data_IF_141368417780
#
_entry.id   IF_141368417780
#
_cell.length_a   1.000
_cell.length_b   1.000
_cell.length_c   1.000
_cell.angle_alpha   90.00
_cell.angle_beta   90.00
_cell.angle_gamma   90.00
#
_symmetry.space_group_name_H-M   'P 1'
#
loop_
_entity.id
_entity.type
_entity.pdbx_description
1 polymer ?
#
# COMPACT_ATOMS: atom_id res chain seq x y z
N UNK A 1 3.67 -14.00 36.46
CA UNK A 1 4.39 -13.29 35.70
C UNK A 1 3.29 -11.83 35.78
N UNK A 2 4.01 -11.10 36.15
CA UNK A 2 2.94 -9.88 36.26
C UNK A 2 3.28 -9.31 35.12
N UNK A 3 1.73 -9.11 34.49
CA UNK A 3 1.65 -8.36 32.97
C UNK A 3 2.05 -6.92 33.36
N UNK A 4 3.02 -6.64 32.58
CA UNK A 4 3.74 -4.84 32.99
C UNK A 4 2.44 -4.03 32.35
N UNK A 5 2.36 -2.48 33.03
CA UNK A 5 1.59 -2.19 32.52
C UNK A 5 1.88 -1.35 31.44
N UNK A 6 0.58 -0.80 30.98
CA UNK A 6 1.22 0.06 29.54
C UNK A 6 2.31 0.84 29.58
N UNK A 7 2.24 1.75 30.71
CA UNK A 7 3.33 2.71 30.88
C UNK A 7 4.86 2.03 31.27
N UNK A 8 5.26 1.01 31.22
CA UNK A 8 6.50 0.47 32.06
C UNK A 8 6.91 -0.33 30.22
N UNK A 9 5.31 -0.57 29.78
CA UNK A 9 6.10 -0.79 28.13
C UNK A 9 6.41 0.00 26.87
N UNK A 10 5.48 0.94 27.52
CA UNK A 10 6.39 2.40 26.85
C UNK A 10 7.27 3.03 27.42
N UNK A 11 7.63 2.61 28.22
CA UNK A 11 9.05 3.23 28.86
C UNK A 11 9.95 2.48 28.70
N UNK A 12 9.98 1.28 28.43
CA UNK A 12 10.97 0.01 27.52
C UNK A 12 10.99 0.40 26.48
N UNK A 13 9.80 0.54 25.66
CA UNK A 13 10.27 0.78 24.28
C UNK A 13 10.73 2.36 23.76
N UNK A 14 10.55 3.11 24.42
CA UNK A 14 11.28 4.22 24.41
C UNK A 14 12.64 4.30 24.38
N UNK A 15 13.22 3.01 25.25
CA UNK A 15 14.39 2.75 25.01
C UNK A 15 15.48 2.00 24.44
N UNK A 16 14.39 1.34 23.72
CA UNK A 16 14.74 0.17 22.25
C UNK A 16 15.53 1.23 21.05
N UNK A 17 16.88 1.02 20.46
CA UNK A 17 17.17 1.31 19.18
C UNK A 17 16.13 1.14 18.71
N UNK A 18 16.35 2.23 17.49
CA UNK A 18 15.19 2.17 16.24
C UNK A 18 15.68 1.10 14.84
N UNK A 19 17.10 1.56 15.49
CA UNK A 19 17.93 0.13 13.86
C UNK A 19 17.74 -1.11 14.49
N UNK A 20 17.72 -1.40 15.88
CA UNK A 20 17.42 -2.33 16.44
C UNK A 20 16.14 -3.21 16.15
N UNK A 21 15.20 -2.41 16.66
CA UNK A 21 14.08 -2.88 16.19
C UNK A 21 13.64 -3.35 14.85
N UNK A 22 14.26 -2.31 13.88
CA UNK A 22 13.95 -2.62 12.37
C UNK A 22 14.36 -3.90 12.29
N UNK A 23 15.78 -3.96 12.47
CA UNK A 23 16.99 -5.38 12.59
C UNK A 23 15.66 -6.53 13.28
N UNK A 24 15.11 -6.67 14.09
CA UNK A 24 14.25 -7.48 14.61
C UNK A 24 13.47 -7.79 13.74
N UNK A 25 12.55 -7.06 12.97
CA UNK A 25 11.16 -7.17 11.98
C UNK A 25 11.82 -7.64 10.92
N UNK A 26 13.12 -7.36 10.01
CA UNK A 26 13.67 -8.07 8.85
C UNK A 26 14.15 -9.45 9.68
N UNK A 27 14.73 -9.58 10.01
CA UNK A 27 15.09 -11.46 10.65
C UNK A 27 13.50 -12.17 10.71
N UNK A 28 12.71 -11.64 11.92
CA UNK A 28 11.20 -12.37 12.21
C UNK A 28 10.71 -12.45 10.87
N UNK A 29 10.61 -11.32 9.75
CA UNK A 29 9.62 -11.70 8.20
C UNK A 29 10.77 -12.61 7.85
N UNK A 30 12.49 -13.02 7.60
CA UNK A 30 13.20 -13.84 7.27
C UNK A 30 12.80 -15.58 7.82
N UNK A 31 12.47 -15.31 8.90
CA UNK A 31 12.17 -16.50 9.69
C UNK A 31 10.49 -16.98 9.41
N UNK A 32 9.61 -16.25 9.48
CA UNK A 32 8.53 -16.61 8.43
C UNK A 32 8.13 -17.04 6.88
N UNK A 33 9.67 -16.79 6.51
CA UNK A 33 9.46 -16.96 4.99
C UNK A 33 10.08 -18.14 4.70
N UNK A 34 11.51 -18.86 5.81
CA UNK A 34 12.02 -19.73 5.84
C UNK A 34 11.01 -20.85 6.37
N UNK A 35 10.24 -20.46 7.11
CA UNK A 35 9.30 -21.87 7.90
C UNK A 35 8.06 -21.81 6.43
N UNK A 36 7.86 -20.98 5.50
CA UNK A 36 6.62 -20.91 4.75
C UNK A 36 5.54 -20.69 5.44
N UNK A 37 5.15 -19.78 6.21
CA UNK A 37 4.09 -19.52 7.00
C UNK A 37 3.37 -18.24 6.28
N UNK A 38 3.59 -17.74 5.17
CA UNK A 38 3.41 -17.15 4.66
C UNK A 38 2.90 -17.57 3.15
N UNK A 39 3.35 -18.66 2.63
CA UNK A 39 2.90 -19.10 1.21
C UNK A 39 1.48 -19.31 0.81
N UNK A 40 0.68 -19.44 2.07
CA UNK A 40 -0.83 -19.64 1.42
C UNK A 40 -1.96 -18.14 1.00
N UNK A 41 -0.76 -17.09 1.71
CA UNK A 41 -1.83 -15.52 1.20
C UNK A 41 -0.66 -14.92 -0.17
N UNK A 42 0.38 -15.85 -0.86
CA UNK A 42 0.64 -15.06 -2.38
C UNK A 42 -0.57 -15.10 -2.64
N UNK A 43 -0.26 -14.09 -3.62
CA UNK A 43 -0.99 -13.46 -4.98
C UNK A 43 -0.34 -14.53 -6.13
N UNK A 44 -1.31 -15.04 -6.67
CA UNK A 44 -0.73 -16.65 -7.53
C UNK A 44 0.10 -17.23 -6.92
N UNK A 45 -0.01 -18.04 -5.96
CA UNK A 45 0.95 -18.89 -5.14
C UNK A 45 2.48 -18.71 -5.33
N UNK A 46 2.89 -16.79 -5.69
CA UNK A 46 3.56 -15.97 -5.78
C UNK A 46 4.45 -15.26 -5.75
N UNK A 47 3.72 -13.92 -5.23
CA UNK A 47 3.54 -12.73 -5.25
C UNK A 47 3.37 -12.57 -3.56
N UNK A 48 4.36 -12.32 -2.94
CA UNK A 48 3.70 -11.19 -1.41
C UNK A 48 3.32 -10.29 -1.61
N UNK A 49 1.83 -9.97 -0.81
CA UNK A 49 1.30 -8.73 -1.02
C UNK A 49 2.31 -7.76 -0.05
N UNK A 50 2.67 -6.35 -0.62
CA UNK A 50 2.91 -5.55 0.27
C UNK A 50 2.44 -4.12 0.54
N UNK A 51 1.87 -3.10 1.26
CA UNK A 51 1.28 -2.37 1.18
C UNK A 51 2.20 -1.33 2.16
N UNK A 52 1.85 -0.19 0.85
CA UNK A 52 2.85 1.39 1.52
C UNK A 52 1.52 1.79 2.27
N UNK A 53 2.33 2.57 3.09
CA UNK A 53 1.37 4.13 3.43
C UNK A 53 2.13 4.99 4.25
N UNK A 54 2.12 5.99 4.05
CA UNK A 54 2.13 7.13 4.93
C UNK A 54 1.53 7.40 6.18
N UNK A 55 2.40 7.70 7.14
CA UNK A 55 1.41 8.16 8.83
C UNK A 55 2.00 9.08 9.38
N UNK A 56 1.52 9.80 9.90
CA UNK A 56 1.64 10.75 11.23
C UNK A 56 2.20 9.81 12.53
N UNK A 57 3.59 9.79 12.57
CA UNK A 57 3.96 9.16 13.64
C UNK A 57 3.88 9.65 14.92
N UNK A 58 4.08 11.54 15.54
CA UNK A 58 4.25 12.41 16.24
C UNK A 58 3.62 13.40 15.96
N UNK A 59 2.98 13.90 17.06
CA UNK A 59 2.79 15.60 16.95
C UNK A 59 3.10 16.52 18.13
N UNK A 60 4.13 17.38 17.80
CA UNK A 60 4.65 18.37 19.22
C UNK A 60 4.18 19.69 18.82
N UNK A 61 3.74 20.44 19.79
CA UNK A 61 2.64 21.64 19.77
C UNK A 61 4.76 22.62 20.02
N UNK A 62 5.40 22.46 21.05
CA UNK A 62 6.70 22.89 20.97
C UNK A 62 7.62 22.69 20.07
N UNK A 63 7.75 21.91 19.13
CA UNK A 63 8.23 21.63 18.44
C UNK A 63 9.68 20.13 18.65
N UNK A 64 10.19 19.55 17.49
CA UNK A 64 11.04 19.08 17.80
C UNK A 64 12.25 19.42 17.72
N UNK A 65 13.42 19.01 18.94
CA UNK A 65 14.72 19.31 18.86
C UNK A 65 15.56 19.68 17.65
N UNK A 66 14.84 18.63 16.95
CA UNK A 66 15.27 18.26 15.15
C UNK A 66 14.34 17.47 14.39
N UNK A 67 13.79 18.60 13.48
CA UNK A 67 13.15 17.85 12.31
C UNK A 67 11.44 18.27 12.61
N UNK A 68 10.54 18.12 11.56
CA UNK A 68 9.16 17.64 11.88
C UNK A 68 8.82 19.02 10.62
N UNK A 69 7.79 18.36 9.82
CA UNK A 69 7.17 19.35 8.68
C UNK A 69 5.85 20.41 9.88
N UNK A 70 6.04 21.64 10.00
CA UNK A 70 5.30 22.50 10.12
C UNK A 70 3.90 22.54 9.02
N UNK A 71 3.04 22.34 10.27
CA UNK A 71 1.52 22.65 9.84
C UNK A 71 0.70 24.01 10.06
N UNK A 72 -0.50 23.91 9.74
CA UNK A 72 -0.90 25.39 10.10
C UNK A 72 -1.27 25.56 11.53
N UNK A 73 -0.97 26.69 12.16
CA UNK A 73 -1.32 26.28 13.79
C UNK A 73 0.15 26.22 14.14
N UNK A 74 1.29 26.15 13.81
CA UNK A 74 2.81 25.71 14.42
C UNK A 74 3.18 24.66 15.06
N UNK A 75 2.24 23.47 14.87
CA UNK A 75 2.28 22.08 15.49
C UNK A 75 3.31 21.34 14.58
N UNK A 76 4.42 20.76 14.78
CA UNK A 76 5.25 19.88 14.06
C UNK A 76 4.69 18.62 14.13
N UNK A 77 5.07 18.04 12.90
CA UNK A 77 4.73 16.16 12.82
C UNK A 77 5.89 15.69 12.53
N UNK A 78 5.96 14.47 12.60
CA UNK A 78 6.62 13.67 12.41
C UNK A 78 6.26 12.56 11.39
N UNK A 79 6.74 12.32 10.49
CA UNK A 79 5.77 11.30 8.85
C UNK A 79 6.99 10.26 9.07
N UNK A 80 6.11 9.06 8.92
CA UNK A 80 6.80 7.73 8.62
C UNK A 80 6.24 6.99 7.15
N UNK A 81 6.81 6.44 6.22
CA UNK A 81 6.26 5.66 5.65
C UNK A 81 6.22 4.36 5.91
N UNK A 82 5.00 3.52 6.06
CA UNK A 82 5.54 2.35 6.43
C UNK A 82 5.56 1.19 5.65
N UNK A 83 6.06 -0.15 5.61
CA UNK A 83 5.66 -1.36 4.47
C UNK A 83 5.48 -2.46 5.41
N UNK A 84 4.44 -2.65 5.28
CA UNK A 84 3.54 -4.17 5.74
C UNK A 84 3.26 -5.08 4.71
N UNK A 85 3.74 -6.73 5.21
CA UNK A 85 3.36 -7.44 4.18
C UNK A 85 1.87 -8.17 4.80
N UNK A 86 1.18 -8.59 3.85
CA UNK A 86 -0.20 -8.75 3.81
C UNK A 86 -0.39 -10.66 4.63
N UNK A 87 -0.41 -11.25 5.79
CA UNK A 87 -0.63 -12.07 6.60
C UNK A 87 -1.76 -12.92 6.40
N UNK A 88 -1.54 -14.28 6.96
CA UNK A 88 -3.02 -15.00 7.27
C UNK A 88 -4.02 -14.16 8.02
N UNK A 89 -5.11 -14.21 7.62
CA UNK A 89 -6.46 -13.80 8.34
C UNK A 89 -6.47 -12.23 8.14
N UNK A 90 -5.76 -12.06 6.72
CA UNK A 90 -5.57 -10.65 6.39
C UNK A 90 -4.55 -9.47 7.54
N UNK A 91 -3.78 -10.42 8.15
CA UNK A 91 -3.20 -9.12 9.50
C UNK A 91 -2.19 -9.05 8.36
N UNK A 92 -1.88 -7.17 9.03
CA UNK A 92 -0.54 -6.90 8.57
C UNK A 92 0.69 -7.03 9.53
N UNK A 93 1.65 -7.63 8.81
CA UNK A 93 2.78 -7.30 9.37
C UNK A 93 3.72 -6.40 9.20
N UNK A 94 3.87 -5.41 10.00
CA UNK A 94 4.67 -4.27 10.01
C UNK A 94 6.12 -4.82 9.02
N UNK A 95 6.86 -4.56 8.42
CA UNK A 95 8.05 -4.84 7.83
C UNK A 95 9.16 -4.12 7.51
N UNK A 96 9.31 -2.78 7.25
CA UNK A 96 10.17 -1.74 7.03
C UNK A 96 9.26 -0.62 7.56
N UNK A 97 10.30 0.25 7.77
CA UNK A 97 9.94 1.91 8.20
C UNK A 97 10.80 2.82 7.22
N UNK A 98 10.64 3.99 6.88
CA UNK A 98 11.53 5.10 6.29
C UNK A 98 10.66 6.48 7.38
N UNK A 99 12.01 7.23 7.79
CA UNK A 99 11.06 8.32 8.41
C UNK A 99 11.09 9.51 6.75
N UNK A 100 10.55 10.17 6.71
CA UNK A 100 10.54 11.31 6.10
C UNK A 100 11.15 12.50 7.01
N UNK A 101 12.44 12.70 6.10
CA UNK A 101 13.53 13.47 6.97
C UNK A 101 13.23 15.54 6.58
N UNK A 102 12.60 15.99 7.04
CA UNK A 102 11.96 16.93 7.41
C UNK A 102 13.47 18.65 7.40
N UNK A 103 14.56 18.02 8.07
CA UNK A 103 15.70 19.00 8.06
C UNK A 103 15.89 19.79 7.18
N UNK A 104 15.91 19.95 5.47
CA UNK A 104 16.42 20.62 5.15
C UNK A 104 15.47 22.04 4.41
N UNK A 105 15.63 22.83 5.53
CA UNK A 105 15.11 24.09 5.39
C UNK A 105 16.30 24.83 4.93
N UNK A 106 17.23 24.44 4.53
CA UNK A 106 18.19 25.57 3.07
C UNK A 106 17.84 24.85 1.69
N UNK A 107 17.04 24.03 1.16
CA UNK A 107 16.58 23.28 -0.29
C UNK A 107 15.28 23.50 0.18
N UNK A 108 14.94 24.19 -0.62
CA UNK A 108 12.99 24.21 -1.16
C UNK A 108 11.90 23.31 -1.38
N UNK A 109 12.81 22.08 -1.48
CA UNK A 109 12.53 20.65 -1.64
C UNK A 109 12.19 19.77 -0.69
N UNK A 110 11.39 19.98 0.22
CA UNK A 110 10.80 18.85 1.39
C UNK A 110 11.03 17.33 0.72
N UNK A 111 11.62 17.05 1.87
CA UNK A 111 11.02 15.42 1.63
C UNK A 111 9.56 15.22 1.47
N UNK A 112 9.36 14.21 0.59
CA UNK A 112 8.30 13.66 0.62
C UNK A 112 7.77 11.84 0.51
N UNK A 113 6.67 11.38 0.38
CA UNK A 113 6.66 10.28 0.73
C UNK A 113 6.94 9.46 -0.58
N UNK A 114 7.32 10.26 -1.65
CA UNK A 114 7.52 9.52 -2.94
C UNK A 114 9.30 9.31 -3.24
N UNK A 115 10.28 9.98 -2.16
CA UNK A 115 11.54 10.26 -1.84
C UNK A 115 11.48 8.57 -0.88
N UNK A 116 10.87 8.61 0.13
CA UNK A 116 11.23 8.36 1.03
C UNK A 116 10.93 6.87 1.08
N UNK A 117 9.50 6.70 0.11
CA UNK A 117 9.69 5.12 -0.73
C UNK A 117 10.51 4.78 -1.58
N UNK A 118 11.70 5.30 -2.26
CA UNK A 118 12.74 5.13 -3.23
C UNK A 118 13.55 4.69 -2.30
N UNK A 119 14.01 5.26 -1.35
CA UNK A 119 14.81 5.04 -0.39
C UNK A 119 14.56 3.27 0.60
N UNK A 120 13.53 3.50 1.18
CA UNK A 120 12.58 2.05 1.70
C UNK A 120 12.86 1.19 0.35
N UNK A 121 12.69 1.11 -0.85
CA UNK A 121 12.43 0.10 -1.99
C UNK A 121 13.80 0.25 -2.16
N UNK A 122 15.01 0.69 -2.41
CA UNK A 122 16.35 0.15 -2.13
C UNK A 122 16.49 -0.89 -1.04
N UNK A 123 16.31 -0.17 0.13
CA UNK A 123 16.57 -1.06 0.94
C UNK A 123 15.61 -2.30 1.38
N UNK A 124 14.43 -2.19 0.64
CA UNK A 124 13.73 -3.84 0.87
C UNK A 124 14.31 -4.82 -0.28
N UNK A 125 14.87 -4.00 -1.51
CA UNK A 125 15.46 -4.79 -2.71
C UNK A 125 17.12 -5.54 -2.13
N UNK A 126 17.91 -4.79 -1.30
CA UNK A 126 18.54 -4.93 -0.83
C UNK A 126 18.46 -6.57 0.14
N UNK A 127 17.75 -6.30 1.40
CA UNK A 127 17.54 -7.22 1.95
C UNK A 127 16.89 -8.78 1.66
N UNK A 128 16.00 -8.22 0.45
CA UNK A 128 14.98 -9.54 -0.14
C UNK A 128 15.09 -9.34 -1.69
N UNK A 129 16.36 -9.74 -2.14
CA UNK A 129 17.08 -9.12 -3.45
C UNK A 129 16.20 -10.21 -4.51
N UNK A 130 15.71 -10.94 -4.33
CA UNK A 130 14.49 -12.76 -5.27
C UNK A 130 13.39 -12.48 -4.77
N UNK A 131 13.13 -11.66 -4.00
CA UNK A 131 11.26 -11.82 -2.99
C UNK A 131 10.64 -11.38 -4.14
N UNK A 132 9.36 -12.09 -4.69
CA UNK A 132 8.61 -11.60 -5.22
C UNK A 132 7.47 -11.12 -4.54
N UNK A 133 7.65 -9.55 -5.14
CA UNK A 133 6.50 -8.71 -4.39
C UNK A 133 5.52 -7.95 -4.96
N UNK A 134 3.97 -7.81 -4.57
CA UNK A 134 3.15 -7.40 -5.43
C UNK A 134 2.99 -5.67 -4.20
N UNK A 135 3.53 -5.02 -4.66
CA UNK A 135 2.98 -3.49 -4.14
C UNK A 135 1.65 -2.68 -4.40
N UNK A 136 1.09 -2.52 -3.39
CA UNK A 136 -0.07 -2.15 -2.95
C UNK A 136 0.00 -0.88 -2.32
N UNK A 137 -0.66 -0.28 -2.86
CA UNK A 137 -0.58 1.61 -2.77
C UNK A 137 -1.65 2.52 -2.99
N UNK A 138 -2.01 3.65 -2.56
CA UNK A 138 -2.95 4.31 -2.86
C UNK A 138 -2.91 5.23 -4.17
N UNK A 139 -3.74 6.11 -4.40
CA UNK A 139 -3.90 7.49 -5.43
C UNK A 139 -2.47 8.46 -5.60
N UNK A 140 -1.25 8.28 -4.34
CA UNK A 140 -0.30 9.33 -4.30
C UNK A 140 0.85 8.19 -5.35
N UNK A 141 0.70 7.24 -4.73
CA UNK A 141 1.81 6.28 -5.19
C UNK A 141 1.72 5.75 -7.01
N UNK A 142 0.20 6.12 -7.28
CA UNK A 142 0.31 6.10 -8.98
C UNK A 142 0.26 7.00 -9.99
N UNK A 143 1.83 6.75 -10.23
CA UNK A 143 2.39 7.74 -10.80
C UNK A 143 4.23 7.30 -11.50
N UNK A 144 4.63 7.77 -12.36
CA UNK A 144 5.43 7.24 -13.22
C UNK A 144 6.43 6.45 -12.39
N UNK A 145 6.91 7.64 -11.70
CA UNK A 145 8.40 7.25 -10.70
C UNK A 145 8.40 6.25 -9.63
N UNK A 146 7.03 5.64 -9.06
CA UNK A 146 6.61 4.42 -8.88
C UNK A 146 6.48 3.19 -9.76
N UNK A 147 6.30 3.17 -10.61
CA UNK A 147 5.86 2.17 -11.77
C UNK A 147 7.26 1.66 -12.09
N UNK A 148 8.34 3.12 -12.63
CA UNK A 148 9.81 2.74 -12.53
C UNK A 148 10.65 2.14 -11.77
N UNK A 149 10.05 2.57 -10.38
CA UNK A 149 11.06 1.33 -9.30
C UNK A 149 10.44 0.01 -9.49
N UNK A 150 9.25 -0.61 -9.75
CA UNK A 150 8.49 -1.49 -10.14
C UNK A 150 9.27 -2.43 -10.86
N UNK A 151 8.90 -2.00 -11.59
CA UNK A 151 9.83 -1.88 -13.23
C UNK A 151 11.10 -2.40 -12.76
N UNK A 152 12.17 -1.37 -12.22
CA UNK A 152 13.59 -1.74 -12.15
C UNK A 152 13.79 -2.88 -11.11
N UNK A 153 12.84 -3.81 -9.97
CA UNK A 153 12.88 -4.51 -9.34
C UNK A 153 12.22 -5.63 -9.46
N UNK A 154 11.80 -5.93 -11.09
CA UNK A 154 10.59 -6.73 -11.11
C UNK A 154 9.38 -6.97 -10.01
N UNK A 155 9.13 -6.15 -9.85
CA UNK A 155 7.91 -5.95 -8.63
C UNK A 155 6.46 -5.84 -9.84
N UNK A 156 5.41 -6.79 -8.88
CA UNK A 156 4.18 -6.37 -9.15
C UNK A 156 3.48 -5.57 -8.53
N UNK A 157 2.76 -4.53 -9.33
CA UNK A 157 1.85 -3.59 -8.35
C UNK A 157 0.12 -3.39 -8.92
N UNK A 158 0.03 -2.72 -7.74
CA UNK A 158 -1.94 -3.26 -8.01
C UNK A 158 -1.84 -1.60 -6.63
N UNK A 159 -2.16 -0.72 -7.90
CA UNK A 159 -2.12 1.38 -7.56
C UNK A 159 -3.51 1.61 -7.34
N UNK A 160 -4.23 2.46 -6.44
CA UNK A 160 -5.32 2.96 -7.14
C UNK A 160 -5.38 3.99 -7.83
N UNK A 161 -6.09 4.21 -8.45
CA UNK A 161 -6.22 5.06 -9.67
C UNK A 161 -7.80 6.32 -9.12
N UNK A 162 -6.96 7.63 -9.41
CA UNK A 162 -8.15 8.87 -8.91
C UNK A 162 -7.92 9.48 -10.20
N UNK A 163 -9.43 9.53 -10.92
CA UNK A 163 -9.49 11.11 -11.25
C UNK A 163 -8.56 11.61 -11.81
N UNK A 164 -8.47 12.66 -10.73
CA UNK A 164 -7.91 14.09 -10.21
C UNK A 164 -6.16 13.58 -10.29
N UNK A 165 -6.19 12.57 -9.86
CA UNK A 165 -4.37 12.66 -9.94
C UNK A 165 -3.84 12.10 -10.98
N UNK A 166 -4.73 11.57 -12.14
CA UNK A 166 -3.93 10.60 -13.78
C UNK A 166 -4.91 10.91 -14.55
N UNK A 167 -5.31 12.33 -14.98
CA UNK A 167 -6.84 12.37 -16.16
C UNK A 167 -5.99 12.08 -17.35
N UNK A 168 -5.11 11.76 -17.63
CA UNK A 168 -4.65 11.36 -19.18
C UNK A 168 -5.06 9.80 -19.04
N UNK A 169 -4.34 9.17 -18.29
CA UNK A 169 -4.91 7.20 -18.10
C UNK A 169 -5.96 7.31 -17.78
N UNK A 170 -6.97 7.98 -16.94
CA UNK A 170 -8.16 8.28 -16.48
C UNK A 170 -8.92 8.25 -18.18
N UNK A 171 -8.88 9.37 -18.42
CA UNK A 171 -9.67 9.76 -19.86
C UNK A 171 -9.22 8.49 -21.23
N UNK A 172 -8.26 8.31 -21.06
CA UNK A 172 -7.38 6.68 -22.37
C UNK A 172 -8.54 5.80 -22.04
N UNK A 173 -8.59 5.19 -20.79
CA UNK A 173 -9.24 3.90 -19.81
C UNK A 173 -10.49 4.36 -20.42
N UNK A 174 -11.63 5.53 -20.09
CA UNK A 174 -12.69 5.79 -20.72
C UNK A 174 -13.27 5.58 -21.89
N UNK A 175 -11.93 5.97 -23.02
CA UNK A 175 -12.10 6.21 -24.33
C UNK A 175 -12.33 4.14 -24.73
N UNK A 176 -11.04 3.74 -24.29
CA UNK A 176 -11.09 2.45 -24.55
C UNK A 176 -11.49 1.46 -24.51
N UNK A 177 -12.11 1.53 -23.47
CA UNK A 177 -13.76 0.57 -22.82
C UNK A 177 -14.67 0.10 -23.23
N UNK A 178 -15.11 0.90 -24.93
CA UNK A 178 -16.07 0.43 -25.61
C UNK A 178 -15.58 -0.89 -26.45
N UNK A 179 -14.31 -0.32 -26.78
CA UNK A 179 -13.60 -1.65 -27.59
C UNK A 179 -13.49 -2.93 -26.78
N UNK A 180 -13.41 -2.98 -25.46
CA UNK A 180 -12.90 -4.02 -24.79
C UNK A 180 -14.22 -4.74 -24.09
N UNK A 181 -15.31 -4.76 -24.63
CA UNK A 181 -16.64 -4.95 -24.55
C UNK A 181 -16.35 -6.40 -23.50
N UNK A 182 -16.09 -7.36 -24.07
CA UNK A 182 -15.63 -8.99 -23.68
C UNK A 182 -14.69 -8.77 -22.45
N UNK A 183 -14.05 -7.71 -21.64
CA UNK A 183 -13.54 -7.40 -20.98
C UNK A 183 -14.28 -7.27 -19.96
N UNK A 184 -15.58 -8.07 -18.86
CA UNK A 184 -16.13 -7.81 -18.07
C UNK A 184 -16.34 -9.00 -17.22
N UNK A 185 -16.63 -8.68 -16.19
CA UNK A 185 -16.81 -9.99 -14.98
C UNK A 185 -18.00 -9.17 -13.98
N UNK A 186 -18.80 -9.93 -13.91
CA UNK A 186 -19.89 -10.05 -12.27
C UNK A 186 -19.32 -11.10 -11.52
N UNK A 187 -19.66 -10.85 -10.38
CA UNK A 187 -19.82 -11.45 -9.26
C UNK A 187 -21.12 -11.18 -8.14
N UNK A 188 -21.58 -12.02 -7.45
CA UNK A 188 -22.68 -11.86 -6.97
C UNK A 188 -21.82 -12.20 -5.40
N UNK A 189 -21.70 -11.21 -4.39
CA UNK A 189 -21.71 -11.10 -3.35
C UNK A 189 -22.99 -11.74 -2.59
N UNK A 190 -23.39 -13.22 -2.17
CA UNK A 190 -23.75 -13.56 -1.15
C UNK A 190 -23.13 -14.13 0.15
N UNK A 191 -23.55 -13.53 1.41
CA UNK A 191 -23.30 -14.39 2.52
C UNK A 191 -24.12 -13.77 3.18
N UNK A 192 -24.78 -14.26 4.39
CA UNK A 192 -24.97 -13.76 5.59
C UNK A 192 -26.50 -12.58 5.07
N UNK A 193 -27.51 -13.09 3.78
CA UNK A 193 -28.93 -12.31 3.76
C UNK A 193 -28.17 -10.93 3.59
N UNK A 194 -26.97 -10.39 2.71
CA UNK A 194 -26.55 -8.88 2.54
C UNK A 194 -26.41 -9.46 0.83
N UNK A 195 -27.42 -9.46 0.04
CA UNK A 195 -26.87 -9.66 -1.31
C UNK A 195 -25.78 -8.39 -1.77
N UNK A 196 -24.36 -8.17 -2.41
CA UNK A 196 -23.86 -7.35 -2.84
C UNK A 196 -23.38 -7.90 -4.53
N UNK A 197 -23.13 -7.25 -5.31
CA UNK A 197 -22.72 -7.16 -6.52
C UNK A 197 -21.15 -6.10 -6.89
N UNK A 198 -20.31 -6.98 -6.99
CA UNK A 198 -19.19 -6.60 -7.91
C UNK A 198 -19.27 -7.02 -9.67
N UNK A 199 -19.09 -5.68 -9.97
CA UNK A 199 -19.10 -5.45 -11.72
C UNK A 199 -17.23 -5.07 -12.19
N UNK A 200 -16.87 -6.28 -13.05
CA UNK A 200 -15.48 -5.67 -12.87
C UNK A 200 -15.21 -5.19 -14.69
N UNK A 201 -14.49 -3.85 -15.18
CA UNK A 201 -14.28 -3.86 -16.12
C UNK A 201 -12.67 -3.85 -16.57
N UNK A 202 -12.16 -3.81 -17.65
CA UNK A 202 -10.60 -3.78 -17.55
C UNK A 202 -10.13 -3.28 -19.15
N UNK A 203 -9.19 -2.48 -19.16
CA UNK A 203 -8.51 -2.05 -20.11
C UNK A 203 -7.09 -2.60 -20.04
N UNK A 204 -6.81 -3.27 -20.86
CA UNK A 204 -5.16 -3.37 -20.97
C UNK A 204 -4.44 -2.26 -22.07
N UNK A 205 -2.96 -2.39 -21.87
CA UNK A 205 -1.94 -1.40 -22.28
C UNK A 205 -2.15 0.19 -22.26
N UNK A 206 -2.98 0.31 -21.37
CA UNK A 206 -3.39 1.92 -20.88
C UNK A 206 -1.80 2.60 -20.62
N UNK A 207 -1.36 4.01 -21.25
CA UNK A 207 -0.68 4.94 -20.02
C UNK A 207 -0.47 5.57 -19.26
N UNK A 208 0.73 5.39 -18.49
CA UNK A 208 0.95 5.87 -16.74
C UNK A 208 2.23 6.36 -17.62
N UNK A 209 2.19 7.98 -17.87
CA UNK A 209 3.08 8.57 -18.57
C UNK A 209 4.35 7.83 -19.56
N UNK A 210 5.31 7.38 -19.88
CA UNK A 210 5.97 6.52 -20.84
C UNK A 210 5.55 4.86 -20.46
N UNK A 211 5.14 4.54 -19.62
CA UNK A 211 4.91 2.82 -19.31
C UNK A 211 3.01 2.23 -19.70
N UNK A 212 3.42 1.52 -20.04
CA UNK A 212 2.35 0.59 -19.91
C UNK A 212 1.97 -0.07 -19.10
N UNK A 213 0.47 0.06 -18.55
CA UNK A 213 0.05 -0.95 -17.55
C UNK A 213 -1.58 -1.20 -18.38
N UNK A 214 -2.00 -1.92 -16.93
CA UNK A 214 -3.61 -2.37 -17.58
C UNK A 214 -4.20 -1.64 -16.38
N UNK A 215 -5.63 -1.18 -16.82
CA UNK A 215 -6.36 -0.72 -15.73
C UNK A 215 -8.00 -1.33 -15.15
N UNK A 216 -7.90 -1.53 -13.97
CA UNK A 216 -9.35 -2.30 -13.74
C UNK A 216 -10.39 -1.77 -13.07
N UNK A 217 -11.42 -1.34 -13.55
CA UNK A 217 -12.45 -0.51 -12.87
C UNK A 217 -13.37 -1.68 -12.28
N UNK A 218 -13.55 -1.11 -11.07
CA UNK A 218 -14.75 -2.14 -10.09
C UNK A 218 -15.60 -1.33 -9.54
N UNK A 219 -16.86 -1.66 -10.31
CA UNK A 219 -18.25 -1.47 -9.34
C UNK A 219 -18.94 -2.61 -8.44
N UNK A 220 -19.12 -1.25 -7.14
CA UNK A 220 -19.71 -2.24 -6.26
C UNK A 220 -20.81 -1.37 -5.55
N UNK A 221 -22.37 -2.54 -6.03
CA UNK A 221 -22.89 -2.50 -5.27
C UNK A 221 -23.32 -3.25 -3.90
N UNK A 222 -23.55 -2.64 -3.22
CA UNK A 222 -24.36 -2.66 -1.26
C UNK A 222 -25.51 -2.81 -1.11
N UNK A 223 -26.05 -3.49 -0.53
CA UNK A 223 -27.51 -3.28 0.82
C UNK A 223 -27.73 -2.16 0.55
N UNK A 224 -26.80 -0.70 0.56
CA UNK A 224 -26.70 0.68 0.64
C UNK A 224 -27.03 1.04 -1.22
N UNK A 225 -28.14 2.10 -1.11
CA UNK A 225 -28.30 2.61 -2.34
C UNK A 225 -27.56 3.33 -3.31
N UNK A 226 -25.96 2.89 -2.75
CA UNK A 226 -25.01 3.74 -3.54
C UNK A 226 -24.07 2.86 -4.19
N UNK A 227 -24.23 3.23 -5.22
CA UNK A 227 -22.74 2.21 -6.24
C UNK A 227 -21.90 3.08 -6.01
N UNK A 228 -20.77 2.48 -5.55
CA UNK A 228 -18.88 2.67 -5.18
C UNK A 228 -18.06 2.34 -6.54
N UNK A 229 -17.65 3.46 -7.21
CA UNK A 229 -16.40 3.16 -8.48
C UNK A 229 -15.33 2.66 -7.54
N UNK A 230 -14.38 1.91 -7.90
CA UNK A 230 -12.95 1.73 -7.47
C UNK A 230 -11.86 1.73 -8.81
N UNK A 231 -10.53 2.49 -8.98
CA UNK A 231 -10.33 1.90 -10.33
C UNK A 231 -8.89 1.62 -9.58
N UNK A 232 -8.23 1.02 -10.36
CA UNK A 232 -6.75 0.47 -10.21
C UNK A 232 -6.05 -0.22 -11.25
N UNK A 233 -4.73 0.59 -11.61
CA UNK A 233 -4.08 0.29 -12.41
C UNK A 233 -2.91 -0.90 -11.57
N UNK A 234 -2.53 -1.53 -12.68
CA UNK A 234 -1.55 -2.63 -12.21
C UNK A 234 -0.26 -3.52 -13.56
N UNK A 235 0.52 -3.79 -13.53
CA UNK A 235 1.50 -4.89 -14.66
C UNK A 235 1.15 -5.97 -14.20
N UNK A 236 0.03 -6.77 -14.02
CA UNK A 236 -0.39 -8.09 -13.96
C UNK A 236 -0.90 -8.19 -15.69
N UNK A 237 -0.49 -9.00 -16.56
CA UNK A 237 -0.78 -9.29 -17.83
C UNK A 237 -1.64 -10.46 -18.45
N UNK A 238 -2.21 -10.64 -19.61
CA UNK A 238 -3.14 -12.13 -19.59
C UNK A 238 -4.32 -11.23 -18.28
N UNK A 239 -5.38 -10.49 -18.55
CA UNK A 239 -5.94 -10.25 -17.00
C UNK A 239 -6.94 -11.78 -17.78
N UNK A 240 -7.63 -12.64 -17.22
CA UNK A 240 -8.71 -13.08 -17.51
C UNK A 240 -9.63 -12.43 -16.18
N UNK A 241 -10.82 -12.88 -16.39
CA UNK A 241 -11.56 -12.75 -15.21
C UNK A 241 -11.15 -13.01 -14.04
N UNK A 242 -11.31 -14.53 -13.95
CA UNK A 242 -10.94 -14.80 -12.33
C UNK A 242 -9.25 -14.16 -11.83
N UNK A 243 -8.35 -13.55 -12.72
CA UNK A 243 -7.19 -13.07 -12.53
C UNK A 243 -7.60 -11.46 -11.62
N UNK A 244 -8.67 -10.97 -12.89
CA UNK A 244 -8.62 -9.27 -12.46
C UNK A 244 -9.36 -9.60 -11.45
N UNK A 245 -10.53 -10.54 -10.78
CA UNK A 245 -11.16 -10.50 -9.18
C UNK A 245 -10.14 -10.81 -8.31
N UNK A 246 -8.77 -11.49 -8.76
CA UNK A 246 -7.84 -12.00 -7.57
C UNK A 246 -7.03 -11.08 -7.16
N UNK A 247 -6.59 -9.97 -8.78
CA UNK A 247 -6.13 -8.81 -8.34
C UNK A 247 -6.53 -7.87 -7.63
N UNK A 248 -8.01 -7.61 -7.85
CA UNK A 248 -8.56 -6.51 -6.78
C UNK A 248 -8.84 -6.93 -5.49
N UNK A 249 -9.28 -8.24 -5.25
CA UNK A 249 -10.02 -8.81 -3.94
C UNK A 249 -8.94 -8.58 -3.17
N UNK A 250 -7.61 -9.78 -3.74
CA UNK A 250 -6.47 -10.07 -2.95
C UNK A 250 -5.72 -9.29 -3.01
N UNK A 251 -5.50 -8.18 -3.66
CA UNK A 251 -4.41 -7.20 -3.70
C UNK A 251 -5.03 -5.48 -3.55
N UNK A 252 -5.56 -5.27 -4.58
CA UNK A 252 -5.96 -3.64 -4.38
C UNK A 252 -7.25 -3.18 -3.22
N UNK A 253 -7.66 -4.12 -2.85
CA UNK A 253 -8.66 -3.95 -1.77
C UNK A 253 -8.09 -3.84 -0.95
N UNK A 254 -6.92 -4.84 -0.18
CA UNK A 254 -6.07 -4.76 0.89
C UNK A 254 -5.22 -3.56 1.36
N UNK A 255 -5.64 -2.92 0.39
CA UNK A 255 -4.87 -1.50 1.23
C UNK A 255 -5.09 -0.91 2.03
N UNK A 256 -6.72 -0.85 2.36
CA UNK A 256 -7.33 -0.23 3.66
C UNK A 256 -7.21 -0.98 5.25
N UNK A 257 -6.47 -2.59 5.06
CA UNK A 257 -6.14 -2.82 6.48
C UNK A 257 -5.02 -1.91 7.27
N UNK A 258 -3.75 -1.13 5.72
CA UNK A 258 -2.81 -0.55 6.56
C UNK A 258 -3.51 0.46 7.14
N UNK A 259 -4.87 1.06 6.88
CA UNK A 259 -5.45 2.36 7.23
C UNK A 259 -5.86 2.07 8.85
N UNK A 260 -6.20 0.89 8.54
CA UNK A 260 -7.29 0.41 9.85
C UNK A 260 -5.85 -0.41 11.30
N UNK A 261 -4.87 -0.55 10.36
CA UNK A 261 -4.06 -1.00 11.56
C UNK A 261 -3.19 0.58 12.19
N UNK A 262 -3.34 1.60 11.39
CA UNK A 262 -2.64 3.24 11.44
C UNK A 262 -3.84 3.89 13.44
N UNK A 263 -5.01 3.24 12.41
CA UNK A 263 -6.08 3.66 13.79
C UNK A 263 -6.03 3.13 14.57
N UNK A 264 -5.68 1.36 14.62
CA UNK A 264 -5.44 1.21 15.88
C UNK A 264 -4.85 1.18 17.08
N UNK A 265 -3.33 1.64 15.95
CA UNK A 265 -2.28 1.89 16.56
C UNK A 265 -2.55 3.45 16.99
N UNK A 266 -3.33 4.05 16.60
CA UNK A 266 -3.28 5.77 17.21
C UNK A 266 -4.56 5.62 18.19
N UNK A 267 -5.28 4.81 18.15
CA UNK A 267 -6.55 4.80 19.77
C UNK A 267 -6.03 3.90 20.07
N UNK A 268 -5.30 2.76 20.73
CA UNK A 268 -5.55 1.93 21.17
C UNK A 268 -4.20 1.27 21.91
N UNK A 269 -2.98 2.38 21.19
CA UNK A 269 -1.71 2.04 21.68
C UNK A 269 -0.77 2.95 23.01
#
# INVERSE_FOLDING_TARGET
>A
PTVTCSDNAAHHASRVDPELAAQIQVLMFQDLLERRMLDGVRLFDRWYVMVVDGSVKEKCRQGFQEGGKSAHGGARYRYVLQLSVIGPEATLLPLMHEEMDVHNLETEKEDCELKAFARLSQRLKEEFPRLAICLVADALYCCQAIVTVCQLFDWKYVLTLKEGRQPTTWDETLRLLPFNRNNRLRLLLGQDGKAGQQDFRWVENVLLGEHQTNVILQGEITAAPTATLYAYITNFSKLSPQRVAIVVNRGGRERHLIEDTFNTQKNNG
#
